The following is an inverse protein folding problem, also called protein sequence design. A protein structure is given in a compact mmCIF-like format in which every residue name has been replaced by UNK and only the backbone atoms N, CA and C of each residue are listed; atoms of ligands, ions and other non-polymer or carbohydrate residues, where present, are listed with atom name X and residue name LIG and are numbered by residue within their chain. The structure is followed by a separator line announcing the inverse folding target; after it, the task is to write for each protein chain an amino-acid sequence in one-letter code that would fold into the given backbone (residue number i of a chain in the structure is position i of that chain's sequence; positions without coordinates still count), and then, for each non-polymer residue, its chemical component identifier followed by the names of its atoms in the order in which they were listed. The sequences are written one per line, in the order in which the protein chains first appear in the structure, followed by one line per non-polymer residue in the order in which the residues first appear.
data_IF_172582640968
#
_entry.id   IF_172582640968
#
_cell.length_a   1.000
_cell.length_b   1.000
_cell.length_c   1.000
_cell.angle_alpha   90.00
_cell.angle_beta   90.00
_cell.angle_gamma   90.00
#
_symmetry.space_group_name_H-M   'P 1'
#
loop_
_entity.id
_entity.type
_entity.pdbx_description
1 polymer ?
#
# COMPACT_ATOMS: atom_id res chain seq x y z
N UNK A 1 11.67 -23.82 -61.03
CA UNK A 1 10.74 -22.83 -59.64
C UNK A 1 11.40 -23.41 -58.78
N UNK A 2 11.71 -24.48 -58.17
CA UNK A 2 12.46 -24.58 -56.53
C UNK A 2 13.16 -23.88 -56.53
N UNK A 3 14.50 -23.17 -57.79
CA UNK A 3 15.86 -22.47 -57.38
C UNK A 3 15.41 -20.68 -57.08
N UNK A 4 14.15 -20.42 -57.21
CA UNK A 4 13.92 -19.02 -57.16
C UNK A 4 12.79 -19.01 -55.37
N UNK A 5 12.24 -20.57 -55.40
CA UNK A 5 11.59 -20.80 -53.84
C UNK A 5 12.94 -20.48 -52.44
N UNK A 6 14.25 -21.50 -53.25
CA UNK A 6 15.57 -21.51 -52.11
C UNK A 6 16.06 -19.79 -51.94
N UNK A 7 16.14 -18.97 -52.89
CA UNK A 7 16.58 -17.89 -52.98
C UNK A 7 16.24 -17.14 -52.33
N UNK A 8 14.76 -16.43 -52.07
CA UNK A 8 13.49 -16.42 -51.60
C UNK A 8 13.01 -16.27 -49.74
N UNK A 9 13.46 -17.92 -49.82
CA UNK A 9 13.61 -18.46 -48.28
C UNK A 9 15.00 -18.13 -47.48
N UNK A 10 16.19 -17.75 -48.34
CA UNK A 10 17.49 -17.39 -47.68
C UNK A 10 17.57 -16.39 -47.37
N UNK A 11 16.82 -15.30 -48.04
CA UNK A 11 16.81 -14.05 -47.94
C UNK A 11 15.93 -13.42 -47.27
N UNK A 12 14.78 -13.98 -46.84
CA UNK A 12 13.91 -13.97 -45.62
C UNK A 12 14.77 -14.09 -44.28
N UNK A 13 15.01 -15.67 -44.18
CA UNK A 13 16.31 -15.84 -42.94
C UNK A 13 17.14 -14.95 -42.51
N UNK A 14 18.03 -13.98 -43.80
CA UNK A 14 18.95 -13.35 -43.15
C UNK A 14 18.38 -11.78 -42.91
N UNK A 15 17.08 -11.87 -43.05
CA UNK A 15 16.80 -10.32 -42.77
C UNK A 15 16.01 -10.60 -41.53
N UNK A 16 15.88 -12.08 -40.73
CA UNK A 16 15.52 -11.80 -39.34
C UNK A 16 16.76 -12.02 -38.33
N UNK A 17 17.82 -12.41 -38.98
CA UNK A 17 19.23 -12.35 -38.18
C UNK A 17 20.10 -10.96 -37.66
N UNK A 18 19.71 -9.87 -38.43
CA UNK A 18 20.07 -8.64 -38.51
C UNK A 18 18.90 -7.67 -37.13
N UNK A 19 18.14 -8.14 -37.46
CA UNK A 19 17.27 -7.64 -35.87
C UNK A 19 17.12 -8.54 -34.56
N UNK A 20 17.93 -9.52 -34.02
CA UNK A 20 17.87 -10.18 -33.43
C UNK A 20 18.87 -9.64 -32.38
N UNK A 21 20.32 -8.59 -32.49
CA UNK A 21 20.97 -7.80 -31.74
C UNK A 21 21.24 -6.63 -32.01
N UNK A 22 20.05 -5.84 -31.89
CA UNK A 22 19.77 -4.64 -31.27
C UNK A 22 20.43 -4.83 -29.87
N UNK A 23 21.54 -4.80 -29.24
CA UNK A 23 21.63 -4.08 -27.80
C UNK A 23 20.67 -3.36 -28.11
N UNK A 24 19.28 -3.53 -26.45
CA UNK A 24 18.87 -2.51 -26.02
C UNK A 24 20.05 -1.54 -24.55
N UNK A 25 20.47 -1.04 -25.66
CA UNK A 25 21.23 1.01 -25.04
C UNK A 25 19.27 1.47 -24.51
N UNK A 26 19.29 0.56 -23.46
CA UNK A 26 17.79 1.33 -22.56
C UNK A 26 18.85 2.56 -22.19
N UNK A 27 18.26 3.30 -23.34
CA UNK A 27 18.08 4.87 -23.04
C UNK A 27 17.86 5.04 -21.63
N UNK A 28 18.45 4.83 -20.62
CA UNK A 28 17.96 5.35 -18.79
C UNK A 28 17.24 6.56 -18.81
N UNK A 29 16.12 6.89 -19.20
CA UNK A 29 15.84 7.66 -18.92
C UNK A 29 16.09 8.85 -17.68
N UNK A 30 17.00 9.70 -18.05
CA UNK A 30 17.94 10.37 -16.93
C UNK A 30 17.30 11.76 -16.19
N UNK A 31 16.31 10.59 -15.65
CA UNK A 31 15.66 11.74 -14.62
C UNK A 31 14.93 10.75 -13.78
N UNK A 32 14.83 9.63 -13.10
CA UNK A 32 14.60 9.07 -12.17
C UNK A 32 15.31 8.35 -11.61
N UNK A 33 15.20 8.72 -10.35
CA UNK A 33 15.94 8.18 -8.98
C UNK A 33 15.51 6.93 -8.34
N UNK A 34 15.57 5.58 -8.56
CA UNK A 34 14.82 4.44 -7.64
C UNK A 34 15.24 4.65 -6.33
N UNK A 35 14.24 4.95 -5.42
CA UNK A 35 15.06 5.47 -3.85
C UNK A 35 14.56 4.25 -2.81
N UNK A 36 13.59 3.20 -3.45
CA UNK A 36 13.46 1.97 -2.66
C UNK A 36 13.03 1.05 -3.74
N UNK A 37 13.78 -0.27 -3.36
CA UNK A 37 12.82 -1.85 -4.08
C UNK A 37 12.36 -2.44 -3.07
N UNK A 38 12.27 -3.84 -3.79
CA UNK A 38 11.51 -4.78 -2.56
C UNK A 38 12.39 -4.91 -1.12
N UNK A 39 13.45 -4.82 -0.82
CA UNK A 39 14.55 -5.20 0.71
C UNK A 39 13.40 -3.95 1.28
N UNK A 40 12.94 -2.85 1.03
CA UNK A 40 12.12 -2.09 1.96
C UNK A 40 11.19 -2.53 2.21
N UNK A 41 10.23 -3.91 2.02
CA UNK A 41 9.45 -3.98 2.68
C UNK A 41 10.24 -6.43 2.99
N UNK A 42 11.00 -6.02 3.50
CA UNK A 42 11.63 -7.46 3.91
C UNK A 42 10.41 -8.64 4.74
N UNK A 43 9.39 -9.24 4.21
CA UNK A 43 8.64 -9.93 4.71
C UNK A 43 8.62 -11.86 4.44
N UNK A 44 8.42 -12.35 6.07
CA UNK A 44 8.70 -13.68 5.60
C UNK A 44 8.10 -13.96 6.76
N UNK A 45 7.86 -16.02 6.63
CA UNK A 45 7.05 -16.23 7.63
C UNK A 45 7.44 -16.35 9.36
N UNK A 46 6.91 -15.49 10.18
CA UNK A 46 7.83 -15.47 11.48
C UNK A 46 8.38 -14.00 11.43
N UNK A 47 7.78 -13.06 10.76
CA UNK A 47 8.27 -11.49 10.64
C UNK A 47 7.47 -11.12 11.84
N UNK A 48 7.93 -9.92 12.79
CA UNK A 48 7.30 -9.13 13.58
C UNK A 48 7.84 -8.50 13.96
N UNK A 49 7.26 -6.76 14.41
CA UNK A 49 6.93 -5.93 14.92
C UNK A 49 6.40 -5.44 16.22
N UNK A 50 6.80 -4.84 16.58
CA UNK A 50 6.23 -4.23 17.90
C UNK A 50 6.34 -2.56 18.23
N UNK A 51 5.69 -1.76 17.88
CA UNK A 51 5.13 -0.49 17.92
C UNK A 51 4.41 0.47 19.58
N UNK A 52 5.14 1.29 19.74
CA UNK A 52 4.92 2.24 20.99
C UNK A 52 3.35 3.11 20.01
N UNK A 53 2.58 3.36 20.83
CA UNK A 53 1.51 3.82 19.81
C UNK A 53 1.20 5.21 20.85
N UNK A 54 0.96 6.63 19.57
CA UNK A 54 0.31 7.68 20.70
C UNK A 54 -0.66 8.13 19.93
N UNK A 55 -2.16 8.17 20.69
CA UNK A 55 -3.52 8.38 19.55
C UNK A 55 -3.84 9.90 20.43
N UNK A 56 -4.04 10.85 20.03
CA UNK A 56 -4.78 12.08 20.62
C UNK A 56 -5.95 12.01 19.63
N UNK A 57 -7.39 11.82 20.42
CA UNK A 57 -8.71 11.92 19.95
C UNK A 57 -9.01 13.23 19.19
N UNK A 58 -10.08 13.23 19.00
CA UNK A 58 -11.64 14.70 18.52
C UNK A 58 -11.06 15.94 20.00
N UNK A 59 -10.85 15.68 21.32
CA UNK A 59 -11.63 15.87 21.95
C UNK A 59 -10.04 16.26 22.91
N UNK A 60 -9.07 16.04 22.33
CA UNK A 60 -7.40 16.37 22.86
C UNK A 60 -7.15 15.81 24.07
N UNK A 61 -7.51 14.41 23.86
CA UNK A 61 -7.16 13.22 24.88
C UNK A 61 -6.57 12.38 24.29
N UNK A 62 -5.16 12.19 25.03
CA UNK A 62 -4.18 11.51 24.69
C UNK A 62 -4.22 10.00 25.26
N UNK A 63 -4.15 9.18 24.69
CA UNK A 63 -4.13 7.62 24.91
C UNK A 63 -2.76 7.25 24.47
N UNK A 64 -1.82 6.42 25.31
CA UNK A 64 -0.96 5.67 24.96
C UNK A 64 -0.69 3.79 24.94
N UNK A 65 -0.25 2.98 24.15
CA UNK A 65 -0.10 1.72 24.25
C UNK A 65 0.92 0.88 23.50
N UNK A 66 0.42 -0.35 23.21
CA UNK A 66 1.50 -1.08 22.11
C UNK A 66 0.51 -1.68 21.18
N UNK A 67 1.41 -1.75 19.76
CA UNK A 67 0.52 -2.53 18.57
C UNK A 67 1.84 -3.59 18.56
N UNK A 68 1.37 -4.91 18.46
CA UNK A 68 2.34 -5.95 17.84
C UNK A 68 1.64 -6.46 16.91
N UNK A 69 2.27 -6.95 15.98
CA UNK A 69 2.41 -7.07 14.48
C UNK A 69 2.99 -9.14 14.51
N UNK A 70 2.42 -9.91 13.84
CA UNK A 70 3.34 -11.21 13.69
C UNK A 70 2.45 -11.87 12.24
N UNK A 71 3.44 -11.98 11.27
CA UNK A 71 3.17 -12.81 10.00
C UNK A 71 3.17 -13.94 10.32
N UNK A 72 2.27 -15.07 10.69
CA UNK A 72 2.06 -16.11 10.60
C UNK A 72 0.92 -16.92 9.75
N UNK A 73 1.32 -18.24 8.91
CA UNK A 73 0.80 -18.69 7.83
C UNK A 73 0.14 -18.03 6.86
N UNK A 74 -0.17 -18.79 5.56
CA UNK A 74 -1.02 -18.14 4.57
C UNK A 74 -2.94 -18.87 4.15
N UNK A 75 -3.27 -17.70 3.83
CA UNK A 75 -4.74 -17.90 3.08
C UNK A 75 -4.61 -18.30 1.71
N UNK A 76 -5.80 -18.59 0.99
CA UNK A 76 -6.02 -18.54 -0.39
C UNK A 76 -7.25 -17.92 -0.15
N UNK A 77 -7.46 -16.73 -0.99
CA UNK A 77 -9.12 -16.26 -1.39
C UNK A 77 -9.02 -16.02 -2.68
N UNK A 78 -9.93 -16.31 -3.05
CA UNK A 78 -10.48 -16.20 -4.58
C UNK A 78 -9.13 -16.92 -5.64
N UNK A 79 -8.38 -18.30 -4.77
CA UNK A 79 -7.43 -18.56 -5.86
C UNK A 79 -6.06 -17.87 -5.41
N UNK A 80 -6.30 -16.91 -4.95
CA UNK A 80 -4.93 -15.77 -4.53
C UNK A 80 -4.31 -16.16 -3.70
N UNK A 81 -3.08 -16.60 -3.52
CA UNK A 81 -2.46 -16.50 -1.93
C UNK A 81 -1.90 -15.85 -1.23
N UNK A 82 -2.28 -14.94 -0.06
CA UNK A 82 -2.15 -14.34 0.91
C UNK A 82 -1.01 -14.55 2.15
N UNK A 83 -0.32 -13.84 2.08
CA UNK A 83 0.39 -13.87 3.76
C UNK A 83 -0.55 -13.16 4.89
N UNK A 84 -0.79 -14.29 5.87
CA UNK A 84 -1.61 -13.76 6.95
C UNK A 84 -0.76 -13.54 8.05
N UNK A 85 -1.19 -11.99 8.37
CA UNK A 85 -0.54 -10.58 9.47
C UNK A 85 -1.85 -10.84 10.86
N UNK A 86 -0.88 -11.14 11.76
CA UNK A 86 -2.03 -10.99 13.05
C UNK A 86 -1.24 -9.58 13.83
N UNK A 87 -2.43 -8.40 13.80
CA UNK A 87 -1.54 -7.62 14.86
C UNK A 87 -2.75 -7.59 15.68
N UNK A 88 -2.10 -7.24 17.14
CA UNK A 88 -2.44 -6.79 18.54
C UNK A 88 -2.49 -5.60 19.09
N UNK A 89 -3.31 -5.01 19.36
CA UNK A 89 -2.96 -3.65 20.11
C UNK A 89 -3.50 -3.72 21.21
N UNK A 90 -3.06 -3.24 22.03
CA UNK A 90 -3.05 -3.12 23.66
C UNK A 90 -3.18 -1.43 23.87
N UNK A 91 -4.22 -0.67 23.95
CA UNK A 91 -4.51 0.96 24.48
C UNK A 91 -4.88 0.99 26.28
N UNK A 92 -4.27 0.86 26.86
CA UNK A 92 -4.80 1.50 28.11
C UNK A 92 -5.17 0.06 28.77
N UNK A 93 -4.80 -1.02 28.34
CA UNK A 93 -5.18 -1.95 28.78
C UNK A 93 -6.29 -3.05 27.94
N UNK A 94 -6.81 -2.30 27.33
CA UNK A 94 -7.82 -2.86 26.23
C UNK A 94 -7.30 -3.14 24.94
N UNK A 95 -6.93 -4.88 25.22
CA UNK A 95 -6.30 -5.79 24.11
C UNK A 95 -7.45 -5.67 23.08
N UNK A 96 -7.26 -5.81 22.03
CA UNK A 96 -7.70 -6.07 20.70
C UNK A 96 -6.92 -6.62 19.78
N UNK A 97 -7.35 -7.41 18.76
CA UNK A 97 -6.70 -8.96 17.83
C UNK A 97 -7.18 -8.54 16.51
N UNK A 98 -6.58 -8.04 15.23
CA UNK A 98 -7.18 -8.26 14.03
C UNK A 98 -6.79 -9.06 13.23
N UNK A 99 -7.12 -9.22 12.17
CA UNK A 99 -6.72 -10.37 11.20
C UNK A 99 -6.42 -9.66 9.75
N UNK A 100 -5.11 -9.42 9.10
CA UNK A 100 -5.04 -9.01 7.38
C UNK A 100 -4.74 -9.63 6.79
N UNK A 101 -4.47 -9.54 5.20
CA UNK A 101 -3.85 -10.69 4.55
C UNK A 101 -3.36 -9.45 3.51
N UNK A 102 -2.40 -10.21 3.63
CA UNK A 102 -1.54 -9.06 2.67
C UNK A 102 -0.52 -10.29 1.26
N UNK A 103 -0.59 -10.02 0.23
CA UNK A 103 0.72 -10.58 -1.00
C UNK A 103 1.95 -9.98 -1.26
N UNK A 104 2.94 -10.03 -1.54
CA UNK A 104 3.95 -9.05 -2.24
C UNK A 104 3.91 -10.20 -3.89
N UNK A 105 4.50 -9.22 -4.45
CA UNK A 105 4.47 -8.98 -6.20
C UNK A 105 5.96 -8.47 -6.41
N UNK A 106 6.08 -8.57 -7.72
CA UNK A 106 7.66 -7.79 -7.80
C UNK A 106 7.05 -5.91 -8.16
N UNK A 107 6.03 -5.75 -8.29
CA UNK A 107 5.46 -4.61 -8.29
C UNK A 107 4.64 -3.81 -7.52
N UNK A 108 4.64 -4.75 -6.36
CA UNK A 108 3.86 -3.97 -4.42
C UNK A 108 3.70 -4.81 -3.79
N UNK A 109 3.12 -4.28 -2.92
CA UNK A 109 2.38 -5.19 -1.25
C UNK A 109 1.05 -4.81 -1.70
N UNK A 110 0.29 -5.97 -1.75
CA UNK A 110 -1.31 -5.61 -2.01
C UNK A 110 -1.94 -5.95 -0.07
N UNK A 111 -2.78 -5.66 0.51
CA UNK A 111 -3.14 -5.98 1.60
C UNK A 111 -5.07 -6.53 0.88
N UNK A 112 -5.29 -7.25 1.01
CA UNK A 112 -7.08 -7.82 0.99
C UNK A 112 -7.71 -6.92 1.60
N UNK A 113 -8.84 -6.29 0.76
CA UNK A 113 -9.75 -5.85 1.32
C UNK A 113 -11.48 -6.17 1.44
N UNK A 114 -11.43 -6.90 2.51
CA UNK A 114 -13.48 -7.51 2.47
C UNK A 114 -14.19 -6.35 2.62
N UNK A 115 -15.30 -6.77 1.53
CA UNK A 115 -15.86 -5.71 1.02
C UNK A 115 -17.08 -5.78 1.50
N UNK A 116 -17.57 -7.22 2.00
CA UNK A 116 -18.33 -8.06 2.09
C UNK A 116 -19.52 -6.81 3.68
N UNK A 117 -18.52 -6.71 4.42
CA UNK A 117 -19.35 -5.58 5.45
C UNK A 117 -20.11 -4.48 4.46
N UNK A 118 -19.51 -4.00 4.06
CA UNK A 118 -20.03 -3.00 3.21
C UNK A 118 -21.23 -2.80 2.01
N UNK A 119 -20.92 -4.14 1.61
CA UNK A 119 -22.49 -4.44 0.83
C UNK A 119 -23.60 -4.17 1.51
N UNK A 120 -23.20 -4.95 2.75
CA UNK A 120 -24.66 -5.18 3.69
C UNK A 120 -25.05 -3.67 4.39
N UNK A 121 -24.31 -2.67 4.19
CA UNK A 121 -24.63 -1.47 4.29
C UNK A 121 -24.82 -0.87 3.93
N UNK A 122 -24.97 -0.92 2.51
CA UNK A 122 -25.58 -0.36 1.13
C UNK A 122 -26.79 -1.17 0.82
N UNK A 123 -27.81 0.04 0.35
CA UNK A 123 -28.94 -0.90 -0.47
C UNK A 123 -28.35 -1.03 -1.80
N UNK A 124 -29.31 -2.03 -2.42
CA UNK A 124 -29.25 -2.67 -3.71
C UNK A 124 -29.38 -2.29 -4.52
N UNK A 125 -30.02 -0.73 -4.66
CA UNK A 125 -30.16 0.17 -5.64
C UNK A 125 -29.04 1.16 -5.72
N UNK A 126 -27.92 1.11 -5.06
CA UNK A 126 -26.94 1.78 -4.80
C UNK A 126 -25.84 0.93 -4.95
N UNK A 127 -25.59 -0.59 -4.66
CA UNK A 127 -24.64 -1.40 -5.14
C UNK A 127 -24.11 -1.65 -6.24
N UNK A 128 -24.86 -1.64 -7.02
CA UNK A 128 -24.85 -1.54 -8.69
C UNK A 128 -24.14 -0.36 -9.46
N UNK A 129 -24.32 0.84 -8.96
CA UNK A 129 -23.45 2.11 -8.72
C UNK A 129 -22.40 1.92 -8.78
N UNK A 130 -21.79 1.14 -7.67
CA UNK A 130 -20.69 0.99 -6.58
C UNK A 130 -19.25 -0.40 -7.30
N UNK A 131 -18.19 0.53 -7.57
CA UNK A 131 -16.77 -0.60 -7.92
C UNK A 131 -15.90 -0.70 -6.46
N UNK A 132 -15.77 -1.02 -6.41
CA UNK A 132 -14.82 -1.67 -5.18
C UNK A 132 -13.03 -2.19 -5.52
N UNK A 133 -12.32 -1.17 -4.99
CA UNK A 133 -11.14 -2.38 -5.30
C UNK A 133 -10.89 -3.59 -4.35
N UNK A 134 -10.44 -4.95 -4.40
CA UNK A 134 -10.44 -6.00 -3.76
C UNK A 134 -9.33 -5.75 -3.02
N UNK A 135 -8.09 -4.98 -3.42
CA UNK A 135 -7.28 -4.79 -2.46
C UNK A 135 -6.74 -3.06 -2.43
N UNK A 136 -6.07 -3.30 -0.90
CA UNK A 136 -5.54 -1.57 -1.13
C UNK A 136 -3.54 -1.79 -1.34
N UNK A 137 -3.17 -1.15 -2.59
CA UNK A 137 -1.70 -1.39 -2.75
C UNK A 137 -1.01 -0.38 -1.61
N UNK A 138 -0.58 -0.74 -0.80
CA UNK A 138 -0.21 0.49 0.46
C UNK A 138 1.24 0.46 -0.11
N UNK A 139 2.17 -0.42 -1.14
CA UNK A 139 3.69 0.15 -1.97
C UNK A 139 3.71 -0.47 -2.74
N UNK A 140 4.07 0.57 -3.77
CA UNK A 140 4.43 0.45 -4.94
C UNK A 140 5.75 -0.07 -5.34
N UNK A 141 6.07 -0.95 -5.99
CA UNK A 141 7.72 -1.18 -5.84
C UNK A 141 8.48 -1.12 -7.64
N UNK A 142 9.51 -0.67 -8.47
CA UNK A 142 10.34 0.37 -7.34
C UNK A 142 9.65 1.54 -6.90
N UNK A 143 9.79 2.38 -6.04
CA UNK A 143 9.87 3.48 -5.61
C UNK A 143 10.93 4.46 -6.03
N UNK A 144 10.39 5.51 -7.22
CA UNK A 144 10.83 7.04 -7.07
C UNK A 144 10.96 8.47 -7.00
N UNK A 145 11.82 8.88 -6.77
CA UNK A 145 11.68 10.05 -5.99
C UNK A 145 10.04 11.11 -6.94
N UNK A 146 9.89 10.64 -7.65
CA UNK A 146 8.62 11.27 -8.33
C UNK A 146 7.34 10.32 -8.27
N UNK A 147 7.59 8.81 -7.25
CA UNK A 147 6.07 7.89 -7.92
C UNK A 147 5.13 8.33 -7.02
N UNK A 148 3.90 8.54 -7.37
CA UNK A 148 2.58 8.50 -6.53
C UNK A 148 1.85 7.61 -7.32
N UNK A 149 0.85 6.97 -6.47
CA UNK A 149 -0.62 5.95 -7.13
C UNK A 149 -1.27 5.99 -6.01
N UNK A 150 -2.47 5.29 -6.57
CA UNK A 150 -3.81 5.27 -5.75
C UNK A 150 -3.63 3.87 -5.26
N UNK A 151 -3.56 3.58 -3.99
CA UNK A 151 -3.70 2.60 -3.21
C UNK A 151 -4.61 1.89 -2.93
N UNK A 152 -6.48 2.45 -3.13
CA UNK A 152 -7.81 2.36 -2.96
C UNK A 152 -8.51 3.69 -3.48
N UNK A 153 -9.52 3.04 -4.13
CA UNK A 153 -10.65 3.97 -4.47
C UNK A 153 -12.15 3.04 -4.37
N UNK A 154 -13.17 4.15 -4.31
CA UNK A 154 -14.30 3.43 -4.16
C UNK A 154 -15.47 4.44 -5.78
N UNK A 155 -14.98 3.89 -6.47
CA UNK A 155 -15.74 4.35 -7.75
C UNK A 155 -17.57 4.65 -7.88
N UNK A 156 -18.20 5.54 -7.91
CA UNK A 156 -19.25 5.53 -8.09
C UNK A 156 -19.95 5.99 -9.37
N UNK A 157 -20.33 5.46 -10.42
CA UNK A 157 -20.81 5.61 -11.83
C UNK A 157 -22.41 5.66 -11.96
N UNK A 158 -23.35 6.69 -12.26
CA UNK A 158 -24.52 6.50 -12.30
C UNK A 158 -24.60 7.34 -13.77
N UNK A 159 -25.13 7.14 -14.83
CA UNK A 159 -25.54 7.85 -16.02
C UNK A 159 -24.64 8.55 -15.95
N UNK A 160 -24.61 10.40 -16.20
CA UNK A 160 -23.86 11.02 -16.58
C UNK A 160 -23.04 11.52 -15.37
N UNK A 161 -23.27 11.17 -13.88
CA UNK A 161 -22.69 11.33 -12.69
C UNK A 161 -21.80 10.47 -12.42
N UNK A 162 -20.23 10.43 -12.14
CA UNK A 162 -18.96 9.74 -11.71
C UNK A 162 -18.17 10.36 -10.89
N UNK A 163 -18.07 9.69 -9.56
CA UNK A 163 -17.04 10.56 -8.93
C UNK A 163 -16.83 9.35 -7.98
N UNK A 164 -15.93 9.91 -7.23
CA UNK A 164 -15.18 8.73 -6.11
C UNK A 164 -15.33 8.91 -4.30
N UNK A 165 -16.39 8.46 -3.90
CA UNK A 165 -16.44 8.58 -2.65
C UNK A 165 -15.54 8.77 -1.55
N UNK A 166 -14.80 7.96 -1.83
CA UNK A 166 -13.10 7.80 -1.21
C UNK A 166 -12.40 7.54 -2.42
N UNK A 167 -11.01 7.87 -1.83
CA UNK A 167 -10.19 7.71 -3.18
C UNK A 167 -8.22 8.19 -1.84
N UNK A 168 -7.52 6.79 -1.60
CA UNK A 168 -6.75 6.73 -1.11
C UNK A 168 -5.24 6.96 -1.83
N UNK A 169 -4.72 7.94 -1.94
CA UNK A 169 -3.51 8.26 -2.94
C UNK A 169 -2.59 8.28 -2.25
N UNK A 170 -0.95 7.65 -2.53
CA UNK A 170 0.62 7.57 -2.06
C UNK A 170 1.16 8.28 -2.87
N UNK A 171 1.70 9.22 -2.13
CA UNK A 171 3.31 9.68 -3.09
C UNK A 171 4.40 10.07 -2.11
N UNK A 172 5.70 9.84 -2.80
CA UNK A 172 6.70 10.11 -2.12
C UNK A 172 6.73 11.18 -1.93
N UNK A 173 7.16 11.46 -0.37
CA UNK A 173 7.48 12.55 0.60
C UNK A 173 8.45 13.25 0.55
N UNK A 174 9.57 12.04 0.65
CA UNK A 174 11.25 12.63 0.76
C UNK A 174 11.90 11.29 1.52
N UNK A 175 13.08 12.04 2.42
CA UNK A 175 13.65 10.94 3.12
C UNK A 175 14.12 11.76 4.83
N UNK A 176 13.77 10.80 5.78
CA UNK A 176 14.27 11.44 6.90
C UNK A 176 15.53 10.39 7.79
N UNK A 177 16.34 10.75 8.47
CA UNK A 177 17.31 10.15 8.86
C UNK A 177 16.32 9.84 10.42
N UNK A 178 16.43 8.30 11.37
CA UNK A 178 15.97 8.50 12.00
C UNK A 178 16.55 7.25 13.15
N UNK A 179 16.24 7.46 14.37
CA UNK A 179 16.72 6.62 15.13
C UNK A 179 15.53 5.31 15.50
N UNK A 180 15.81 4.28 15.11
CA UNK A 180 15.20 3.35 15.18
C UNK A 180 15.57 2.34 16.37
N UNK A 181 15.33 1.73 17.51
CA UNK A 181 16.08 0.94 18.34
C UNK A 181 17.51 0.57 18.33
N UNK A 182 17.83 2.01 18.76
CA UNK A 182 19.35 2.96 19.15
C UNK A 182 19.94 2.57 17.63
N UNK A 183 19.58 2.61 16.22
CA UNK A 183 20.40 2.74 15.17
C UNK A 183 19.59 3.30 14.32
N UNK A 184 20.51 4.46 13.94
CA UNK A 184 19.87 5.61 12.62
C UNK A 184 19.80 4.89 11.61
N UNK A 185 19.15 4.85 10.91
CA UNK A 185 18.36 4.66 9.12
C UNK A 185 17.98 5.56 8.68
N UNK A 186 18.20 5.50 7.30
CA UNK A 186 17.72 6.55 6.18
C UNK A 186 16.38 5.53 6.06
N UNK A 187 15.24 6.44 6.30
CA UNK A 187 13.61 6.24 6.00
C UNK A 187 13.25 6.94 5.01
N UNK A 188 12.60 6.19 4.12
CA UNK A 188 11.73 6.59 2.66
C UNK A 188 10.59 7.23 3.70
N UNK A 189 10.27 8.27 3.37
CA UNK A 189 8.83 8.85 3.52
C UNK A 189 7.45 8.75 2.63
N UNK A 190 6.57 8.19 2.79
CA UNK A 190 5.27 8.41 2.11
C UNK A 190 4.37 9.17 2.69
N UNK A 191 3.70 9.57 2.18
CA UNK A 191 2.60 10.63 1.98
C UNK A 191 1.54 10.09 1.85
N UNK A 192 0.56 9.44 2.56
CA UNK A 192 -0.84 8.98 2.05
C UNK A 192 -2.05 9.94 2.22
N UNK A 193 -2.90 10.21 1.29
CA UNK A 193 -3.95 11.11 1.32
C UNK A 193 -5.77 10.58 0.94
N UNK A 194 -6.29 10.50 2.36
CA UNK A 194 -7.80 10.22 2.25
C UNK A 194 -8.37 11.56 1.50
N UNK A 195 -9.17 11.25 0.48
CA UNK A 195 -9.80 12.22 -0.25
C UNK A 195 -11.43 11.59 0.29
N UNK A 196 -12.43 12.03 0.78
CA UNK A 196 -13.36 11.76 1.06
C UNK A 196 -14.93 12.66 0.93
N UNK A 197 -15.78 12.26 -0.07
CA UNK A 197 -16.44 12.86 -0.93
C UNK A 197 -18.13 12.20 -0.68
N UNK A 198 -18.95 12.52 -0.21
CA UNK A 198 -20.65 11.96 -0.21
C UNK A 198 -21.44 12.31 -1.25
N UNK A 199 -21.20 13.54 -1.46
CA UNK A 199 -21.74 14.22 -2.48
C UNK A 199 -20.75 14.75 -3.88
N UNK A 200 -20.74 14.49 -5.17
CA UNK A 200 -20.20 14.77 -6.25
C UNK A 200 -20.31 16.66 -6.34
N UNK A 201 -21.31 17.27 -5.85
CA UNK A 201 -21.19 18.53 -5.82
C UNK A 201 -20.71 19.54 -4.60
N UNK A 202 -20.09 18.38 -3.76
CA UNK A 202 -19.47 19.43 -2.55
C UNK A 202 -18.10 18.70 -2.80
N UNK A 203 -17.05 19.81 -1.86
CA UNK A 203 -15.76 20.02 -2.12
C UNK A 203 -15.47 18.89 -1.15
N UNK A 204 -14.44 17.85 -1.59
CA UNK A 204 -13.82 17.02 -0.88
C UNK A 204 -12.85 17.22 0.28
N UNK A 205 -13.32 16.66 1.86
CA UNK A 205 -12.70 16.68 2.28
C UNK A 205 -11.13 15.74 2.18
N UNK A 206 -10.15 16.41 2.52
CA UNK A 206 -8.99 15.48 2.56
C UNK A 206 -8.14 15.76 3.99
N UNK A 207 -7.64 13.91 3.94
CA UNK A 207 -6.71 13.78 5.28
C UNK A 207 -5.87 13.52 5.51
N UNK A 208 -4.74 13.16 5.76
CA UNK A 208 -3.14 12.58 5.42
C UNK A 208 -2.46 12.02 6.70
N UNK A 209 -1.55 11.27 6.21
CA UNK A 209 -0.91 10.53 7.13
C UNK A 209 0.50 10.02 6.49
N UNK A 210 1.43 9.57 7.12
CA UNK A 210 2.82 9.77 6.57
C UNK A 210 3.46 8.07 7.09
N UNK A 211 3.96 7.64 6.19
CA UNK A 211 4.71 6.44 6.60
C UNK A 211 6.17 6.53 6.71
N UNK A 212 6.98 5.88 7.29
CA UNK A 212 8.38 6.05 6.89
C UNK A 212 8.62 4.14 6.89
N UNK A 213 9.33 3.72 5.92
CA UNK A 213 9.85 2.50 5.33
C UNK A 213 11.37 2.75 5.18
N UNK A 214 11.94 1.89 6.27
CA UNK A 214 13.28 1.90 6.12
C UNK A 214 13.92 0.34 5.36
N UNK A 215 15.39 0.40 4.84
CA UNK A 215 15.60 -0.26 4.02
C UNK A 215 15.51 -1.87 4.84
N UNK A 216 15.63 -3.11 4.45
CA UNK A 216 16.01 -3.87 5.28
C UNK A 216 15.17 -4.45 6.68
N UNK A 217 14.35 -3.07 6.85
CA UNK A 217 13.28 -3.64 8.11
C UNK A 217 11.59 -3.50 7.59
N UNK A 218 11.20 -2.25 7.10
CA UNK A 218 9.73 -1.85 6.64
C UNK A 218 9.43 -0.81 7.36
N UNK A 219 7.87 -0.72 7.55
CA UNK A 219 7.68 0.65 8.29
C UNK A 219 8.27 0.68 9.23
N UNK A 220 8.64 1.50 9.57
CA UNK A 220 9.47 1.94 11.03
C UNK A 220 8.54 3.37 12.07
N UNK A 221 7.66 3.85 11.42
CA UNK A 221 7.15 5.11 12.11
C UNK A 221 5.98 5.43 10.75
N UNK A 222 4.81 5.73 11.67
CA UNK A 222 3.69 6.04 11.48
C UNK A 222 3.01 7.60 12.00
N UNK A 223 2.46 8.28 11.26
CA UNK A 223 2.18 9.57 11.59
C UNK A 223 1.05 10.32 11.13
N UNK A 224 0.02 10.83 11.66
CA UNK A 224 -1.03 11.72 11.22
C UNK A 224 -2.51 11.26 11.50
N UNK A 225 -2.88 11.48 10.35
CA UNK A 225 -4.42 11.27 10.66
C UNK A 225 -4.87 9.83 11.14
N UNK A 226 -5.70 9.33 11.94
CA UNK A 226 -5.96 8.32 12.92
C UNK A 226 -7.05 7.28 11.71
N UNK A 227 -7.77 7.47 11.20
CA UNK A 227 -8.67 7.14 9.76
C UNK A 227 -7.86 6.03 9.03
N UNK A 228 -6.91 6.87 8.54
CA UNK A 228 -6.06 6.67 7.62
C UNK A 228 -5.01 5.57 8.47
N UNK A 229 -4.84 5.69 9.36
CA UNK A 229 -3.54 5.00 9.66
C UNK A 229 -3.83 3.32 10.14
N UNK A 230 -6.14 3.40 10.72
CA UNK A 230 -6.25 2.57 11.03
C UNK A 230 -6.85 1.34 9.91
N UNK A 231 -6.83 2.29 8.56
CA UNK A 231 -7.28 1.21 7.20
C UNK A 231 -6.10 1.06 6.90
N UNK A 232 -4.90 1.10 7.05
CA UNK A 232 -3.33 0.77 6.42
C UNK A 232 -3.00 0.03 7.10
N UNK A 233 -3.13 -0.26 8.48
CA UNK A 233 -2.64 -0.92 9.24
C UNK A 233 -3.54 -2.16 10.03
N UNK A 234 -4.86 -2.25 9.09
CA UNK A 234 -5.77 -3.17 9.30
C UNK A 234 -7.17 -3.04 10.34
N UNK A 235 -7.12 -2.08 11.29
CA UNK A 235 -7.94 -1.99 12.19
C UNK A 235 -9.42 -1.03 11.47
N UNK A 236 -9.36 -1.25 10.13
CA UNK A 236 -10.80 -0.63 9.46
C UNK A 236 -10.55 0.75 9.63
N UNK A 237 -11.84 1.35 8.67
CA UNK A 237 -12.15 2.83 8.56
C UNK A 237 -12.68 3.23 9.91
N UNK A 238 -12.44 4.36 10.31
CA UNK A 238 -12.96 4.87 11.74
C UNK A 238 -13.39 6.16 10.79
N UNK A 239 -14.29 6.65 10.76
CA UNK A 239 -14.84 7.93 10.01
C UNK A 239 -15.40 8.45 11.19
N UNK A 240 -15.58 8.29 12.10
CA UNK A 240 -16.02 7.98 13.34
C UNK A 240 -15.69 9.49 13.64
N UNK A 241 -14.38 9.29 13.96
CA UNK A 241 -12.88 11.00 13.81
C UNK A 241 -12.22 10.60 13.23
N UNK A 242 -12.63 11.52 12.35
CA UNK A 242 -11.21 12.43 11.27
C UNK A 242 -10.66 13.07 11.65
N UNK A 243 -10.42 13.35 13.01
CA UNK A 243 -9.89 14.61 13.74
C UNK A 243 -8.66 13.73 14.57
N UNK A 244 -8.35 12.34 14.65
CA UNK A 244 -7.72 11.65 15.72
C UNK A 244 -6.27 12.10 14.90
N UNK A 245 -5.12 11.94 15.38
CA UNK A 245 -3.49 11.92 15.19
C UNK A 245 -3.45 11.09 15.70
N UNK A 246 -2.57 10.01 15.57
CA UNK A 246 -1.83 8.90 15.83
C UNK A 246 -0.58 8.72 15.64
N UNK A 247 0.65 8.78 16.60
CA UNK A 247 2.18 8.69 15.84
C UNK A 247 2.24 6.93 16.40
N UNK A 248 3.00 6.39 15.59
CA UNK A 248 3.78 5.41 15.68
C UNK A 248 5.05 4.86 15.80
N UNK A 249 5.94 4.55 16.60
CA UNK A 249 7.16 4.19 16.33
C UNK A 249 7.76 2.82 16.48
N UNK A 250 8.61 2.17 15.86
CA UNK A 250 8.91 0.52 16.02
C UNK A 250 9.97 0.83 17.56
N UNK A 251 9.52 0.06 17.86
CA UNK A 251 10.50 -0.51 19.35
C UNK A 251 11.16 -1.70 19.46
N UNK A 252 10.45 -2.59 18.81
CA UNK A 252 11.21 -3.93 18.57
C UNK A 252 11.29 -4.51 17.25
N UNK A 253 11.66 -5.45 16.57
CA UNK A 253 11.44 -5.86 15.35
C UNK A 253 12.11 -7.32 15.26
N UNK A 254 11.42 -8.15 14.52
CA UNK A 254 12.42 -9.55 14.03
C UNK A 254 12.08 -9.51 12.51
N UNK A 255 13.13 -9.96 11.72
CA UNK A 255 12.95 -9.83 10.10
C UNK A 255 13.07 -11.43 10.27
N UNK A 256 12.36 -12.10 9.52
CA UNK A 256 12.60 -13.19 9.31
C UNK A 256 12.54 -13.17 6.91
N UNK A 257 13.11 -13.60 6.36
CA UNK A 257 13.57 -13.83 4.90
C UNK A 257 13.79 -14.68 4.45
#
# INVERSE_FOLDING_TARGET
MKKKLIVFALAIWMICFTNACKESNTTENPGLTIIADASYYPVGEGTSYKYSVERTDSNGVLSTGTRSTLLSGNAIIEDVPYQVQIDTVDMEGQISASLSYFRKTESGVFFFFDTTGLSISLSDSVLQYITLDTEIRLIYIPISDYSSWIAFKINFARAIINFNPVEVSVAYDGKDSLTVVNTDVEAVRLKFTLKYQVDPSTVPQSFFAKGWLAKDIGFVKWEGNGAIIGVLTGRGVDLADTSSVVVMNVTEYNIQR
#
